data_IF_477612278956
#
_entry.id   IF_477612278956
#
_cell.length_a   1.000
_cell.length_b   1.000
_cell.length_c   1.000
_cell.angle_alpha   90.00
_cell.angle_beta   90.00
_cell.angle_gamma   90.00
#
_symmetry.space_group_name_H-M   'P 1'
#
loop_
_entity.id
_entity.type
_entity.pdbx_description
1 polymer ?
#
# COMPACT_ATOMS: atom_id res chain seq x y z
N UNK A 1 24.28 -56.87 9.99
CA UNK A 1 24.77 -56.39 11.38
C UNK A 1 25.87 -54.77 11.10
N UNK A 2 24.60 -54.02 11.83
CA UNK A 2 24.69 -52.83 12.29
C UNK A 2 23.54 -51.83 12.49
N UNK A 3 23.48 -51.85 14.01
CA UNK A 3 22.20 -50.93 14.50
C UNK A 3 22.87 -49.21 14.45
N UNK A 4 22.38 -48.71 13.75
CA UNK A 4 21.98 -47.23 13.77
C UNK A 4 20.61 -46.80 14.45
N UNK A 5 20.59 -46.68 15.81
CA UNK A 5 19.39 -46.16 16.40
C UNK A 5 20.58 -44.55 17.03
N UNK A 6 20.08 -43.81 16.27
CA UNK A 6 20.49 -42.73 16.74
C UNK A 6 18.92 -41.71 16.96
N UNK A 7 18.42 -41.93 17.94
CA UNK A 7 17.49 -40.95 18.37
C UNK A 7 17.69 -39.26 18.45
N UNK A 8 18.40 -38.68 17.88
CA UNK A 8 18.54 -37.07 18.29
C UNK A 8 16.93 -36.55 17.59
N UNK A 9 16.30 -36.57 18.27
CA UNK A 9 15.46 -35.64 19.34
C UNK A 9 15.78 -34.53 18.75
N UNK A 10 16.18 -33.59 17.21
CA UNK A 10 16.44 -31.98 17.36
C UNK A 10 15.83 -31.40 18.06
N UNK A 11 16.41 -30.63 18.83
CA UNK A 11 15.73 -29.44 19.71
C UNK A 11 14.92 -28.19 18.56
N UNK A 12 13.84 -28.65 17.88
CA UNK A 12 13.73 -27.32 17.55
C UNK A 12 13.52 -26.31 17.74
N UNK A 13 14.06 -25.25 17.55
CA UNK A 13 14.54 -23.90 17.89
C UNK A 13 13.25 -23.46 17.40
N UNK A 14 12.41 -22.62 18.54
CA UNK A 14 11.04 -22.07 18.12
C UNK A 14 11.51 -20.98 17.24
N UNK A 15 11.25 -21.29 15.71
CA UNK A 15 11.25 -20.29 15.09
C UNK A 15 10.54 -18.84 15.25
N UNK A 16 10.59 -17.59 16.11
CA UNK A 16 9.83 -16.53 16.33
C UNK A 16 9.89 -15.68 14.71
N UNK A 17 8.80 -15.83 14.78
CA UNK A 17 8.38 -15.28 13.38
C UNK A 17 8.29 -13.77 14.22
N UNK A 18 9.07 -12.49 13.30
CA UNK A 18 8.61 -11.61 13.35
C UNK A 18 8.06 -10.74 12.07
N UNK A 19 6.48 -10.56 12.75
CA UNK A 19 5.60 -9.66 11.32
C UNK A 19 6.14 -7.84 11.79
N UNK A 20 6.26 -7.43 10.77
CA UNK A 20 6.83 -6.07 11.01
C UNK A 20 5.18 -5.36 9.77
N UNK A 21 4.33 -4.86 11.23
CA UNK A 21 3.57 -3.98 10.21
C UNK A 21 3.95 -2.52 9.91
N UNK A 22 3.30 -2.39 8.98
CA UNK A 22 3.65 -0.83 8.42
C UNK A 22 2.46 -0.09 9.19
N UNK A 23 2.76 1.32 9.52
CA UNK A 23 1.70 2.32 10.18
C UNK A 23 0.86 2.92 9.18
N UNK A 24 1.90 2.73 7.61
CA UNK A 24 0.76 3.51 6.43
C UNK A 24 -0.69 2.71 5.46
N UNK A 25 -0.81 1.65 6.24
CA UNK A 25 -1.67 0.61 5.56
C UNK A 25 -2.87 1.23 5.62
N UNK A 26 -3.56 2.27 6.22
CA UNK A 26 -4.97 3.15 6.49
C UNK A 26 -5.50 3.47 5.43
N UNK A 27 -4.63 4.11 4.45
CA UNK A 27 -5.01 5.83 3.72
C UNK A 27 -5.11 4.87 2.15
N UNK A 28 -4.90 3.87 1.83
CA UNK A 28 -4.92 3.33 0.34
C UNK A 28 -6.44 2.79 0.07
N UNK A 29 -7.31 2.87 0.89
CA UNK A 29 -9.01 1.97 0.55
C UNK A 29 -10.09 3.20 0.11
N UNK A 30 -9.54 4.51 0.54
CA UNK A 30 -10.75 5.47 0.37
C UNK A 30 -10.50 6.70 -1.14
N UNK A 31 -10.31 5.67 -2.18
CA UNK A 31 -10.08 6.15 -3.79
C UNK A 31 -11.68 5.87 -4.44
N UNK A 32 -12.29 5.54 -3.63
CA UNK A 32 -14.08 5.56 -4.34
C UNK A 32 -14.28 7.11 -4.48
N UNK A 33 -14.49 6.89 -5.40
CA UNK A 33 -15.05 8.34 -6.54
C UNK A 33 -15.64 9.39 -5.60
N UNK A 34 -15.00 10.20 -5.03
CA UNK A 34 -15.47 11.29 -4.37
C UNK A 34 -16.23 12.41 -5.08
N UNK A 35 -16.17 12.21 -6.26
CA UNK A 35 -17.21 12.79 -7.52
C UNK A 35 -18.49 12.42 -6.96
N UNK A 36 -18.99 11.34 -6.98
CA UNK A 36 -20.66 10.46 -7.04
C UNK A 36 -21.12 10.39 -4.93
N UNK A 37 -20.23 10.46 -4.32
CA UNK A 37 -20.33 10.46 -3.22
C UNK A 37 -21.14 12.10 -2.51
N UNK A 38 -20.68 12.73 -3.35
CA UNK A 38 -20.84 14.00 -2.51
C UNK A 38 -21.80 14.66 -3.32
N UNK A 39 -22.18 14.74 -4.55
CA UNK A 39 -23.21 14.67 -5.20
C UNK A 39 -24.83 14.40 -4.20
N UNK A 40 -24.72 13.09 -3.91
CA UNK A 40 -25.86 12.91 -3.21
C UNK A 40 -25.58 13.76 -1.69
N UNK A 41 -24.87 13.59 -0.89
CA UNK A 41 -25.00 14.44 0.34
C UNK A 41 -25.14 16.09 0.24
N UNK A 42 -25.32 16.23 -0.88
CA UNK A 42 -25.87 17.76 -1.32
C UNK A 42 -27.30 17.67 -1.04
N UNK A 43 -27.33 16.95 -1.86
CA UNK A 43 -29.49 16.71 -2.16
C UNK A 43 -30.06 16.60 -1.02
N UNK A 44 -29.39 15.78 0.43
CA UNK A 44 -30.16 15.33 1.30
C UNK A 44 -29.89 16.69 2.43
N UNK A 45 -29.29 17.85 2.21
CA UNK A 45 -29.39 18.54 2.59
C UNK A 45 -30.29 19.83 2.80
N UNK A 46 -30.75 19.93 1.51
CA UNK A 46 -31.65 21.02 1.29
C UNK A 46 -33.29 20.41 1.80
N UNK A 47 -33.38 18.74 1.92
CA UNK A 47 -34.27 18.35 2.10
C UNK A 47 -34.85 18.16 3.97
N UNK A 48 -34.39 18.61 4.34
CA UNK A 48 -34.11 18.30 6.11
C UNK A 48 -34.98 19.93 6.42
N UNK A 49 -34.36 20.91 5.82
CA UNK A 49 -34.53 22.57 6.60
C UNK A 49 -36.20 22.17 5.68
N UNK A 50 -36.11 21.87 4.48
CA UNK A 50 -37.71 22.59 3.73
C UNK A 50 -38.44 21.51 4.35
N UNK A 51 -38.27 20.19 4.94
CA UNK A 51 -39.49 19.54 5.70
C UNK A 51 -40.11 20.26 7.02
N UNK A 52 -38.81 21.31 7.51
CA UNK A 52 -38.85 21.05 8.66
C UNK A 52 -39.87 22.82 8.24
N UNK A 53 -39.84 23.65 8.06
CA UNK A 53 -40.33 24.73 7.20
C UNK A 53 -41.61 24.29 7.11
N UNK A 54 -41.89 22.99 5.92
CA UNK A 54 -43.45 22.62 5.61
C UNK A 54 -43.87 22.20 6.67
N UNK A 55 -43.35 21.64 7.79
CA UNK A 55 -43.96 21.17 9.33
C UNK A 55 -44.85 22.25 9.78
N UNK A 56 -43.91 23.53 10.21
CA UNK A 56 -44.75 24.12 10.52
C UNK A 56 -45.77 25.00 9.77
N UNK A 57 -45.65 25.56 8.32
CA UNK A 57 -46.97 25.56 7.66
C UNK A 57 -47.60 24.65 7.74
N UNK A 58 -48.02 23.37 7.87
CA UNK A 58 -48.84 22.55 8.48
C UNK A 58 -49.53 22.23 9.49
N UNK A 59 -48.67 22.86 11.10
CA UNK A 59 -48.76 23.16 12.17
C UNK A 59 -49.78 24.42 11.74
N UNK A 60 -49.81 25.59 11.12
CA UNK A 60 -50.43 26.79 11.28
C UNK A 60 -51.35 26.43 10.48
N UNK A 61 -51.49 25.49 9.40
CA UNK A 61 -53.06 25.41 8.65
C UNK A 61 -53.59 24.72 8.94
N UNK A 62 -53.13 23.39 10.16
CA UNK A 62 -54.16 22.74 10.74
C UNK A 62 -55.21 22.97 11.77
N UNK A 63 -56.76 22.56 11.64
CA UNK A 63 -57.65 22.91 12.83
C UNK A 63 -57.72 22.14 13.69
N UNK A 64 -57.65 20.47 13.80
CA UNK A 64 -57.81 19.37 14.34
C UNK A 64 -56.80 19.64 15.55
N UNK A 65 -56.80 19.35 16.92
CA UNK A 65 -55.75 19.48 17.55
C UNK A 65 -55.00 18.43 18.04
N UNK A 66 -55.72 16.85 17.25
CA UNK A 66 -54.62 15.95 17.96
C UNK A 66 -53.96 15.52 16.64
N UNK A 67 -53.81 16.28 15.49
CA UNK A 67 -53.17 16.10 14.68
C UNK A 67 -51.90 16.95 14.32
N UNK A 68 -52.23 18.12 15.29
CA UNK A 68 -51.28 19.55 15.50
C UNK A 68 -50.58 18.49 16.46
N UNK A 69 -50.87 17.75 17.50
CA UNK A 69 -49.69 17.18 18.66
C UNK A 69 -48.78 16.48 17.54
N UNK A 70 -49.02 15.01 16.63
CA UNK A 70 -48.53 14.73 15.86
C UNK A 70 -47.62 15.14 14.76
N UNK A 71 -48.34 16.19 14.37
CA UNK A 71 -47.03 17.03 13.81
C UNK A 71 -45.83 18.12 14.51
N UNK A 72 -46.60 18.44 15.81
CA UNK A 72 -45.51 19.11 16.85
C UNK A 72 -44.47 17.86 17.41
N UNK A 73 -44.74 16.70 17.08
CA UNK A 73 -44.05 15.29 18.08
C UNK A 73 -42.94 15.24 16.43
N UNK A 74 -43.35 15.37 15.48
CA UNK A 74 -42.37 15.36 14.03
C UNK A 74 -41.80 16.40 13.73
N UNK A 75 -42.17 17.37 14.64
CA UNK A 75 -40.98 18.52 14.13
C UNK A 75 -39.79 18.59 15.14
N UNK A 76 -40.41 18.29 16.57
CA UNK A 76 -39.12 17.53 17.22
C UNK A 76 -37.93 17.26 17.04
N UNK A 77 -38.82 15.83 16.55
CA UNK A 77 -37.94 14.75 16.26
C UNK A 77 -37.03 15.59 15.23
N UNK A 78 -37.03 15.83 14.22
CA UNK A 78 -36.45 16.45 12.97
C UNK A 78 -35.38 17.26 13.45
N UNK A 79 -35.58 18.02 14.31
CA UNK A 79 -35.00 19.38 14.81
C UNK A 79 -33.92 18.66 15.63
N UNK A 80 -34.14 17.15 16.56
CA UNK A 80 -33.06 16.94 17.48
C UNK A 80 -32.20 16.37 16.18
N UNK A 81 -32.69 15.61 15.33
CA UNK A 81 -31.98 15.38 14.43
C UNK A 81 -30.68 16.35 13.56
N UNK A 82 -31.64 17.01 13.31
CA UNK A 82 -30.66 18.18 12.51
C UNK A 82 -29.50 18.72 13.48
N UNK A 83 -30.06 19.24 14.98
CA UNK A 83 -28.80 19.39 15.46
C UNK A 83 -27.62 18.22 16.27
N UNK A 84 -28.15 17.13 16.17
CA UNK A 84 -27.12 16.19 15.95
C UNK A 84 -26.23 15.98 15.00
N UNK A 85 -26.79 15.79 13.91
CA UNK A 85 -26.32 16.13 12.76
C UNK A 85 -24.63 17.14 12.96
N UNK A 86 -25.47 18.46 12.92
CA UNK A 86 -24.40 19.25 13.18
C UNK A 86 -23.20 19.26 14.17
N UNK A 87 -23.67 19.01 14.97
CA UNK A 87 -22.98 18.00 16.00
C UNK A 87 -21.85 17.64 15.54
N UNK A 88 -22.32 16.44 14.60
CA UNK A 88 -21.43 15.49 14.07
C UNK A 88 -20.18 15.88 13.03
N UNK A 89 -20.99 16.95 12.00
CA UNK A 89 -20.66 17.63 11.43
C UNK A 89 -19.15 18.68 12.44
N UNK A 90 -19.62 19.23 13.38
CA UNK A 90 -18.42 20.04 13.74
C UNK A 90 -17.34 19.27 14.46
N UNK A 91 -17.79 18.02 15.04
CA UNK A 91 -16.45 16.82 15.49
C UNK A 91 -15.47 16.26 14.60
N UNK A 92 -16.25 16.28 13.25
CA UNK A 92 -15.65 15.39 12.43
C UNK A 92 -14.60 16.73 11.44
N UNK A 93 -14.92 18.14 11.67
CA UNK A 93 -14.39 19.27 10.63
C UNK A 93 -13.20 19.53 12.52
N UNK A 94 -13.37 19.57 13.35
CA UNK A 94 -12.33 19.74 14.15
C UNK A 94 -11.72 18.54 13.91
N UNK A 95 -11.66 17.39 14.18
CA UNK A 95 -10.67 16.21 14.26
C UNK A 95 -9.98 16.32 12.76
N UNK A 96 -10.52 16.48 11.52
CA UNK A 96 -10.03 16.81 10.33
C UNK A 96 -8.55 17.74 10.23
N UNK A 97 -9.29 19.38 11.27
CA UNK A 97 -8.02 20.45 11.46
C UNK A 97 -7.19 19.67 12.55
N UNK A 98 -7.21 19.38 13.44
CA UNK A 98 -6.27 18.70 14.31
C UNK A 98 -5.93 17.50 13.81
N UNK A 99 -6.02 16.62 13.02
CA UNK A 99 -5.00 15.80 12.01
C UNK A 99 -3.97 16.81 11.16
N UNK A 100 -4.51 17.61 9.99
CA UNK A 100 -3.93 18.61 9.29
C UNK A 100 -3.26 19.07 10.14
N UNK A 101 -2.79 19.91 11.41
CA UNK A 101 -2.27 20.89 12.22
C UNK A 101 -0.91 19.58 12.92
N UNK A 102 -1.05 18.47 12.73
CA UNK A 102 -0.24 17.51 13.51
C UNK A 102 0.94 17.13 12.18
N UNK A 103 0.17 17.29 11.02
CA UNK A 103 1.35 17.02 9.79
C UNK A 103 1.93 18.18 9.05
N UNK A 104 1.34 19.05 8.66
CA UNK A 104 1.86 20.21 7.75
C UNK A 104 2.52 21.19 8.71
N UNK A 105 3.78 20.74 8.47
CA UNK A 105 5.25 21.77 8.89
C UNK A 105 4.93 23.06 8.18
N UNK A 106 4.48 23.74 8.77
CA UNK A 106 4.01 25.02 7.64
C UNK A 106 5.49 25.89 8.31
N UNK A 107 5.87 26.20 8.80
CA UNK A 107 6.92 26.86 9.57
C UNK A 107 8.16 26.05 9.69
N UNK A 108 9.31 26.69 9.17
CA UNK A 108 10.96 25.81 9.44
C UNK A 108 11.00 25.66 10.89
N UNK A 109 10.81 26.19 11.91
CA UNK A 109 10.33 25.50 13.54
C UNK A 109 9.82 24.36 13.50
N UNK A 110 8.81 24.11 13.12
CA UNK A 110 7.85 23.00 13.48
C UNK A 110 8.68 21.68 12.55
N UNK A 111 9.57 21.87 11.27
CA UNK A 111 9.94 20.81 11.09
C UNK A 111 10.94 20.47 12.12
N UNK A 112 12.10 20.95 13.26
CA UNK A 112 12.80 20.63 14.27
C UNK A 112 11.95 19.73 15.20
N UNK A 113 10.94 19.91 15.11
CA UNK A 113 9.81 18.62 16.00
C UNK A 113 9.56 17.53 15.30
N UNK A 114 9.68 17.83 13.64
CA UNK A 114 9.11 16.38 12.90
C UNK A 114 10.76 15.46 12.81
N UNK A 115 11.70 15.91 12.56
CA UNK A 115 13.01 15.71 12.99
C UNK A 115 13.40 15.01 14.14
N UNK A 116 12.88 15.84 15.25
CA UNK A 116 13.48 15.03 16.12
C UNK A 116 12.20 13.85 16.44
N UNK A 117 11.35 13.40 16.17
CA UNK A 117 10.31 12.87 16.48
C UNK A 117 10.41 11.74 15.87
N UNK A 118 11.24 12.33 14.25
CA UNK A 118 11.12 11.10 13.74
C UNK A 118 12.74 10.24 13.67
N UNK A 119 13.78 10.88 14.41
CA UNK A 119 14.60 10.41 14.93
C UNK A 119 14.67 9.70 16.89
N UNK A 120 13.60 9.94 17.17
CA UNK A 120 13.12 8.95 18.22
C UNK A 120 12.93 7.46 17.50
N UNK A 121 13.76 6.40 18.66
CA UNK A 121 13.60 5.24 18.00
C UNK A 121 11.64 4.87 18.80
N UNK A 122 10.95 4.38 17.77
CA UNK A 122 9.62 3.86 17.90
C UNK A 122 9.99 3.32 19.58
N UNK A 123 8.76 3.65 20.01
CA UNK A 123 8.01 3.07 21.35
C UNK A 123 8.20 1.43 21.41
N UNK A 124 8.94 0.79 22.52
CA UNK A 124 9.60 -0.45 22.26
C UNK A 124 8.07 -1.30 21.50
N UNK A 125 8.08 -2.15 21.00
CA UNK A 125 7.09 -3.01 20.45
C UNK A 125 6.52 -3.81 21.57
N UNK A 126 4.98 -3.73 21.51
CA UNK A 126 4.85 -4.78 22.56
C UNK A 126 4.99 -6.36 22.19
N UNK A 127 5.43 -7.50 22.44
CA UNK A 127 5.94 -8.81 22.23
C UNK A 127 4.73 -9.41 22.64
N UNK A 128 3.79 -9.78 21.72
CA UNK A 128 2.42 -10.57 21.92
C UNK A 128 3.31 -12.09 22.16
N UNK A 129 3.12 -12.80 22.74
CA UNK A 129 3.27 -14.28 22.19
C UNK A 129 2.21 -14.69 21.76
N UNK A 130 2.98 -15.56 20.38
CA UNK A 130 1.09 -16.06 19.79
C UNK A 130 0.73 -16.94 20.27
N UNK A 131 1.36 -17.79 21.21
CA UNK A 131 0.39 -19.17 21.75
C UNK A 131 -1.02 -18.61 22.46
N UNK A 132 0.00 -17.44 23.22
CA UNK A 132 -1.46 -16.59 24.11
C UNK A 132 -2.42 -15.99 23.06
N UNK A 133 -2.29 -15.35 21.97
CA UNK A 133 -3.32 -14.71 21.32
C UNK A 133 -3.48 -14.89 20.17
N UNK A 134 -4.14 -16.51 19.49
CA UNK A 134 -3.64 -17.01 18.26
C UNK A 134 -5.18 -16.66 17.74
N UNK A 135 -6.39 -15.89 18.22
CA UNK A 135 -7.18 -15.20 17.62
C UNK A 135 -6.65 -14.03 16.62
N UNK A 136 -5.66 -13.39 16.61
CA UNK A 136 -4.99 -12.28 16.17
C UNK A 136 -4.64 -12.77 15.08
N UNK A 137 -3.98 -13.72 14.77
CA UNK A 137 -3.18 -14.47 13.96
C UNK A 137 -4.56 -14.93 13.15
N UNK A 138 -5.33 -15.56 13.32
CA UNK A 138 -6.50 -16.61 12.55
C UNK A 138 -7.30 -15.23 12.33
N UNK A 139 -7.80 -14.29 12.86
CA UNK A 139 -8.30 -13.36 12.12
C UNK A 139 -7.70 -12.48 10.73
N UNK A 140 -5.95 -12.48 10.84
CA UNK A 140 -5.83 -12.27 9.72
C UNK A 140 -6.03 -12.69 8.37
N UNK A 141 -6.18 -14.23 8.56
CA UNK A 141 -6.56 -14.86 6.92
C UNK A 141 -7.80 -14.23 6.65
N UNK A 142 -8.50 -13.88 7.89
CA UNK A 142 -10.21 -13.27 6.84
C UNK A 142 -9.85 -12.29 6.85
N UNK A 143 -9.35 -11.36 7.46
CA UNK A 143 -9.22 -9.90 6.97
C UNK A 143 -7.99 -9.73 5.81
N UNK A 144 -7.54 -10.47 5.43
CA UNK A 144 -6.29 -10.26 4.29
C UNK A 144 -7.00 -10.83 2.69
N UNK A 145 -8.11 -11.19 3.22
CA UNK A 145 -8.95 -12.23 1.97
C UNK A 145 -9.90 -11.29 1.05
N UNK A 146 -10.56 -10.38 1.68
CA UNK A 146 -11.19 -9.57 1.17
C UNK A 146 -9.90 -7.99 0.46
N UNK A 147 -8.98 -7.97 1.25
CA UNK A 147 -7.82 -6.61 0.73
C UNK A 147 -7.69 -7.58 -0.55
N UNK A 148 -7.11 -8.63 -0.48
CA UNK A 148 -6.43 -9.77 -1.66
C UNK A 148 -7.23 -10.06 -2.53
N UNK A 149 -7.07 -9.96 -4.08
CA UNK A 149 -7.67 -11.25 -4.65
C UNK A 149 -6.74 -12.13 -4.90
N UNK A 150 -7.76 -12.90 -4.19
CA UNK A 150 -6.95 -15.01 -4.55
C UNK A 150 -6.52 -15.07 -5.89
N UNK A 151 -6.75 -14.47 -6.84
CA UNK A 151 -5.75 -13.86 -8.22
C UNK A 151 -5.67 -12.85 -8.59
N UNK A 152 -4.18 -12.66 -8.67
CA UNK A 152 -3.83 -11.25 -9.74
C UNK A 152 -4.38 -10.90 -10.51
N UNK A 153 -4.95 -9.95 -10.90
CA UNK A 153 -5.75 -9.05 -12.06
C UNK A 153 -4.42 -9.39 -13.29
N UNK A 154 -3.45 -9.27 -12.75
CA UNK A 154 -2.87 -8.92 -14.25
C UNK A 154 -1.86 -10.55 -14.31
N UNK A 155 -1.43 -10.95 -15.61
CA UNK A 155 -0.91 -12.17 -15.74
C UNK A 155 0.61 -12.24 -15.04
N UNK A 156 1.11 -13.26 -14.36
CA UNK A 156 2.28 -13.51 -14.06
C UNK A 156 3.26 -13.38 -14.94
N UNK A 157 4.43 -12.79 -14.92
CA UNK A 157 5.40 -13.01 -15.82
C UNK A 157 5.45 -14.67 -15.68
N UNK A 158 5.46 -15.48 -17.04
CA UNK A 158 5.72 -16.87 -16.78
C UNK A 158 6.92 -17.24 -16.59
N UNK A 159 7.18 -18.52 -15.75
CA UNK A 159 8.25 -18.63 -14.72
C UNK A 159 9.25 -19.44 -15.76
N UNK A 160 10.26 -18.11 -15.87
CA UNK A 160 11.37 -19.05 -17.16
C UNK A 160 12.78 -19.59 -15.89
N UNK A 161 12.77 -20.84 -16.16
CA UNK A 161 14.32 -20.88 -15.52
C UNK A 161 15.21 -21.55 -16.33
N UNK A 162 16.54 -20.91 -16.28
CA UNK A 162 17.42 -20.71 -17.14
C UNK A 162 18.34 -21.98 -16.01
N UNK A 163 19.12 -23.14 -16.58
CA UNK A 163 20.20 -23.92 -15.89
C UNK A 163 21.74 -23.45 -16.32
N UNK A 164 22.64 -22.74 -15.44
CA UNK A 164 23.87 -22.39 -16.82
C UNK A 164 24.83 -23.61 -15.86
N UNK A 165 24.97 -24.78 -16.74
CA UNK A 165 26.26 -25.79 -15.89
C UNK A 165 27.15 -25.03 -16.49
N UNK A 166 28.55 -25.32 -15.23
CA UNK A 166 30.10 -24.85 -15.39
C UNK A 166 30.84 -26.15 -16.76
N UNK A 167 30.14 -27.01 -16.76
CA UNK A 167 30.91 -28.13 -17.92
C UNK A 167 30.83 -27.42 -19.36
N UNK A 168 29.54 -27.10 -19.47
CA UNK A 168 29.04 -26.43 -20.98
C UNK A 168 28.50 -24.71 -20.76
N UNK A 169 29.64 -24.16 -20.77
CA UNK A 169 29.49 -22.76 -20.70
C UNK A 169 28.49 -22.11 -22.13
N UNK A 170 28.71 -22.63 -23.05
CA UNK A 170 27.93 -22.28 -24.24
C UNK A 170 26.53 -23.27 -24.46
N UNK A 171 26.48 -23.85 -23.06
CA UNK A 171 24.81 -24.37 -23.67
C UNK A 171 24.36 -24.06 -22.78
N UNK A 172 23.13 -23.84 -22.96
CA UNK A 172 22.06 -22.95 -22.02
C UNK A 172 20.71 -23.99 -21.91
N UNK A 173 20.22 -24.40 -21.19
CA UNK A 173 19.20 -25.01 -20.79
C UNK A 173 18.22 -24.17 -20.25
N UNK A 174 16.70 -23.90 -20.69
CA UNK A 174 15.77 -23.01 -20.28
C UNK A 174 14.39 -23.84 -20.33
N UNK A 175 13.48 -23.31 -19.44
CA UNK A 175 11.86 -24.20 -19.87
C UNK A 175 11.30 -23.23 -19.25
N UNK A 176 9.83 -23.10 -20.07
CA UNK A 176 8.83 -22.17 -19.95
C UNK A 176 7.72 -22.28 -18.98
N UNK A 177 7.82 -23.29 -18.54
CA UNK A 177 6.63 -23.83 -17.27
C UNK A 177 7.34 -24.50 -16.51
N UNK A 178 6.83 -25.04 -15.41
CA UNK A 178 7.56 -25.20 -13.59
C UNK A 178 7.71 -26.56 -14.32
N UNK A 179 6.90 -27.33 -14.47
CA UNK A 179 6.64 -28.87 -14.99
C UNK A 179 7.25 -29.24 -16.29
N UNK A 180 7.67 -28.39 -17.25
CA UNK A 180 8.03 -29.07 -18.52
C UNK A 180 9.50 -29.54 -18.84
N UNK A 181 9.88 -29.95 -19.82
CA UNK A 181 10.95 -30.33 -20.45
C UNK A 181 12.31 -29.29 -20.60
N UNK A 182 13.19 -29.53 -20.60
CA UNK A 182 13.76 -28.17 -20.73
C UNK A 182 14.73 -28.43 -22.25
N UNK A 183 14.59 -27.34 -22.50
CA UNK A 183 14.86 -27.09 -23.88
C UNK A 183 16.33 -26.64 -24.08
N UNK A 184 16.98 -26.80 -24.97
CA UNK A 184 18.65 -26.63 -25.22
C UNK A 184 18.75 -25.51 -25.97
N UNK A 185 19.81 -24.29 -25.97
CA UNK A 185 20.31 -23.73 -27.19
C UNK A 185 21.36 -23.20 -26.90
N UNK A 186 22.20 -23.42 -27.86
CA UNK A 186 23.91 -22.70 -27.84
C UNK A 186 24.01 -21.45 -28.21
N UNK A 187 24.59 -20.95 -26.93
CA UNK A 187 25.01 -19.41 -27.32
C UNK A 187 25.96 -19.23 -28.21
N UNK A 188 25.79 -18.86 -29.19
CA UNK A 188 26.54 -18.46 -29.94
C UNK A 188 26.90 -16.76 -29.79
N UNK A 189 28.03 -17.24 -29.22
CA UNK A 189 28.88 -15.60 -28.75
C UNK A 189 29.55 -14.94 -30.11
N UNK A 190 28.55 -13.86 -30.28
CA UNK A 190 28.77 -12.61 -31.54
C UNK A 190 30.23 -12.86 -31.87
N UNK A 191 30.56 -12.64 -33.07
CA UNK A 191 32.33 -13.41 -33.62
C UNK A 191 32.41 -11.42 -33.31
N UNK A 192 33.12 -11.18 -32.18
CA UNK A 192 34.06 -9.59 -31.92
C UNK A 192 34.08 -9.46 -33.66
N UNK A 193 33.70 -8.50 -33.91
CA UNK A 193 33.78 -7.37 -34.69
C UNK A 193 35.06 -7.02 -34.50
N UNK A 194 36.24 -7.10 -35.10
CA UNK A 194 37.23 -6.76 -35.09
C UNK A 194 36.90 -5.36 -34.74
N UNK A 195 37.20 -4.53 -33.56
CA UNK A 195 36.84 -2.77 -33.53
C UNK A 195 38.11 -2.32 -34.25
N UNK A 196 38.30 -1.98 -35.80
CA UNK A 196 38.95 -1.21 -35.74
C UNK A 196 38.87 0.00 -35.38
N UNK A 197 40.47 0.10 -35.08
CA UNK A 197 40.42 0.98 -34.00
C UNK A 197 39.87 2.46 -34.58
N UNK A 198 38.97 3.26 -34.37
CA UNK A 198 38.36 4.59 -35.29
C UNK A 198 39.59 5.35 -35.34
N UNK A 199 39.76 5.24 -35.93
CA UNK A 199 40.59 6.96 -36.73
C UNK A 199 39.88 8.19 -36.62
N UNK A 200 41.02 9.34 -36.68
CA UNK A 200 40.08 10.23 -35.85
C UNK A 200 39.28 10.59 -37.20
N UNK A 201 39.24 10.38 -38.64
CA UNK A 201 39.39 10.06 -39.64
C UNK A 201 37.52 9.82 -39.89
N UNK A 202 36.91 8.89 -39.10
CA UNK A 202 35.91 8.03 -39.13
C UNK A 202 34.46 9.18 -38.03
N UNK A 203 35.29 10.27 -37.67
CA UNK A 203 33.64 10.36 -36.38
C UNK A 203 33.06 11.76 -36.87
N UNK A 204 31.70 11.68 -36.75
CA UNK A 204 30.88 12.77 -37.29
C UNK A 204 31.28 14.14 -36.29
N UNK A 205 31.15 15.11 -37.48
CA UNK A 205 30.60 16.15 -36.42
C UNK A 205 29.97 16.58 -35.21
N UNK A 206 30.73 16.85 -34.38
CA UNK A 206 30.31 16.56 -33.13
C UNK A 206 31.07 15.57 -32.07
N UNK A 207 31.59 14.06 -32.45
CA UNK A 207 31.51 13.16 -31.82
C UNK A 207 33.09 13.30 -31.45
N UNK A 208 33.26 12.79 -29.92
CA UNK A 208 34.81 12.92 -29.63
C UNK A 208 35.49 11.14 -28.97
N UNK A 209 36.24 11.28 -29.56
CA UNK A 209 37.16 9.85 -28.60
C UNK A 209 36.98 10.56 -27.33
N UNK A 210 36.79 9.85 -26.49
CA UNK A 210 37.09 9.82 -24.72
C UNK A 210 38.23 9.25 -24.71
N UNK A 211 39.54 9.92 -24.41
CA UNK A 211 40.59 9.24 -23.69
C UNK A 211 40.31 8.14 -22.96
N UNK A 212 40.91 6.55 -23.29
CA UNK A 212 41.04 5.73 -22.54
C UNK A 212 41.45 5.58 -21.55
N UNK A 213 42.47 6.29 -20.88
CA UNK A 213 43.35 6.19 -19.73
C UNK A 213 42.24 6.74 -18.53
N UNK A 214 41.12 7.27 -18.40
CA UNK A 214 40.51 7.68 -17.12
C UNK A 214 39.72 6.85 -16.65
N UNK A 215 39.21 5.28 -17.32
CA UNK A 215 38.44 4.64 -17.02
C UNK A 215 39.05 3.13 -16.08
N UNK A 216 40.62 2.89 -16.24
CA UNK A 216 41.06 1.59 -16.29
C UNK A 216 41.58 2.46 -14.56
N UNK A 217 41.97 3.67 -14.21
CA UNK A 217 42.45 4.00 -13.42
C UNK A 217 41.60 3.81 -12.21
N UNK A 218 40.39 4.33 -12.07
CA UNK A 218 38.95 4.46 -11.74
C UNK A 218 38.35 3.31 -11.31
N UNK A 219 38.68 1.96 -11.76
CA UNK A 219 38.62 0.52 -11.27
C UNK A 219 39.90 0.18 -10.60
N UNK A 220 40.74 0.39 -10.86
CA UNK A 220 42.41 0.05 -9.81
C UNK A 220 42.21 0.61 -8.50
N UNK A 221 41.15 1.59 -8.11
CA UNK A 221 40.74 2.28 -7.06
C UNK A 221 39.93 1.70 -6.20
N UNK A 222 39.35 0.58 -6.38
CA UNK A 222 38.31 0.04 -5.68
C UNK A 222 38.77 -1.33 -5.42
N UNK A 223 39.64 -2.28 -5.91
CA UNK A 223 40.25 -3.09 -5.61
C UNK A 223 40.95 -2.90 -4.01
#
# INVERSE_FOLDING_TARGET
>A
WSQCSGNDLGKMRKRQIFVRLPRDFVPALLKVSKKSLFASLRSCRYTVFERLQQLEKDIAATVAEERKNVLRFELLTLETEHQLHLKKQQLFYDRKRKAKKGEEAEFPEDWYQVFRDARRLPSSFEIINVEEKPEIIKGWSAHLDHIYKKRLPFHSRPVRELEITRDHAALVRFRTSYNGFYEQAYLVLPKKKRTTLLTEHDLREGEMILPSVHYEEAHRHNE
#
